data_IF_321525833102
#
_entry.id   IF_321525833102
#
_cell.length_a   1.000
_cell.length_b   1.000
_cell.length_c   1.000
_cell.angle_alpha   90.00
_cell.angle_beta   90.00
_cell.angle_gamma   90.00
#
_symmetry.space_group_name_H-M   'P 1'
#
loop_
_entity.id
_entity.type
_entity.pdbx_description
1 polymer ?
#
# COMPACT_ATOMS: atom_id res chain seq x y z
N UNK A 1 -7.30 -9.73 -9.38
CA UNK A 1 -8.04 -10.08 -8.01
C UNK A 1 -7.94 -8.43 -7.36
N UNK A 2 -8.81 -7.94 -7.23
CA UNK A 2 -8.96 -6.45 -5.92
C UNK A 2 -9.30 -6.90 -4.43
N UNK A 3 -8.56 -7.10 -3.62
CA UNK A 3 -9.05 -7.56 -2.63
C UNK A 3 -8.81 -6.04 -1.38
N UNK A 4 -10.08 -6.08 -1.57
CA UNK A 4 -10.55 -4.41 -0.72
C UNK A 4 -10.53 -5.15 0.34
N UNK A 5 -9.58 -3.78 1.23
CA UNK A 5 -9.10 -3.11 2.72
C UNK A 5 -10.15 -3.87 3.42
N UNK A 6 -11.14 -3.46 3.19
CA UNK A 6 -12.33 -3.52 4.01
C UNK A 6 -12.72 -5.22 4.38
N UNK A 7 -12.37 -6.24 3.72
CA UNK A 7 -12.70 -7.55 3.83
C UNK A 7 -11.83 -7.71 4.85
N UNK A 8 -10.98 -7.42 4.77
CA UNK A 8 -10.21 -7.75 6.46
C UNK A 8 -10.68 -7.37 8.12
N UNK A 9 -11.00 -6.38 7.95
CA UNK A 9 -12.05 -5.76 8.83
C UNK A 9 -13.31 -6.25 9.16
N UNK A 10 -13.91 -7.28 8.37
CA UNK A 10 -15.45 -7.08 8.29
C UNK A 10 -15.46 -8.41 8.33
N UNK A 11 -14.50 -9.52 8.38
CA UNK A 11 -14.17 -10.95 8.78
C UNK A 11 -14.10 -11.04 9.63
N UNK A 12 -13.98 -12.11 10.84
CA UNK A 12 -13.66 -12.75 11.63
C UNK A 12 -12.51 -13.05 11.96
N UNK A 13 -11.70 -14.45 11.02
CA UNK A 13 -10.76 -14.92 10.95
C UNK A 13 -9.49 -13.57 11.01
N UNK A 14 -8.18 -14.11 11.75
CA UNK A 14 -7.10 -13.00 11.17
C UNK A 14 -6.58 -13.51 10.01
N UNK A 15 -6.75 -12.40 8.84
CA UNK A 15 -5.56 -12.48 7.67
C UNK A 15 -4.42 -12.41 7.24
N UNK A 16 -3.63 -13.38 7.23
CA UNK A 16 -2.35 -13.29 7.06
C UNK A 16 -2.10 -13.35 5.36
N UNK A 17 -0.92 -12.16 4.94
CA UNK A 17 -0.98 -11.44 3.98
C UNK A 17 0.52 -11.78 3.48
N UNK A 18 0.85 -11.96 1.94
CA UNK A 18 2.54 -12.83 1.86
C UNK A 18 2.44 -12.28 0.57
N UNK A 19 3.28 -11.28 0.29
CA UNK A 19 3.77 -10.96 -1.06
C UNK A 19 4.95 -11.62 -2.09
N UNK A 20 4.41 -12.32 -3.11
CA UNK A 20 5.09 -12.68 -3.79
C UNK A 20 4.85 -11.88 -5.51
N UNK A 21 6.77 -11.79 -5.69
CA UNK A 21 6.89 -11.31 -6.88
C UNK A 21 6.63 -9.43 -6.59
N UNK A 22 5.81 -8.92 -6.78
CA UNK A 22 5.63 -7.77 -6.49
C UNK A 22 4.49 -7.20 -5.90
N UNK A 23 4.19 -6.12 -4.68
CA UNK A 23 3.44 -5.47 -4.11
C UNK A 23 2.89 -4.20 -4.39
N UNK A 24 2.63 -3.29 -5.23
CA UNK A 24 2.69 -1.89 -5.10
C UNK A 24 1.14 -1.46 -5.44
N UNK A 25 1.43 0.06 -4.62
CA UNK A 25 0.04 0.61 -5.00
C UNK A 25 -0.89 0.48 -3.77
N UNK A 26 -1.92 -0.16 -3.93
CA UNK A 26 -3.05 0.01 -3.00
C UNK A 26 -2.92 -1.94 -2.96
N UNK A 27 -1.98 -2.40 -3.51
CA UNK A 27 -1.32 -4.10 -3.20
C UNK A 27 -0.45 -4.08 -1.72
N UNK A 28 -0.08 -2.61 -1.57
CA UNK A 28 1.21 -2.56 -0.60
C UNK A 28 0.21 -2.08 0.75
N UNK A 29 -0.82 -1.54 0.51
CA UNK A 29 -1.81 -1.42 1.45
C UNK A 29 -2.24 -2.36 1.82
N UNK A 30 -3.39 -3.76 0.77
CA UNK A 30 -3.57 -4.53 1.46
C UNK A 30 -2.42 -5.49 2.00
N UNK A 31 -1.14 -5.28 1.79
CA UNK A 31 -0.11 -6.07 2.27
C UNK A 31 -0.21 -6.03 3.83
N UNK A 32 0.52 -4.48 4.26
CA UNK A 32 0.19 -3.99 5.17
C UNK A 32 -1.04 -4.07 6.26
N UNK A 33 -1.92 -4.07 5.52
CA UNK A 33 -3.40 -4.80 6.14
C UNK A 33 -3.91 -6.12 6.59
N UNK A 34 -2.84 -6.49 6.35
CA UNK A 34 -2.99 -7.82 7.30
C UNK A 34 -2.81 -8.24 8.46
N UNK A 35 -3.54 -8.83 9.31
CA UNK A 35 -2.57 -9.14 10.75
C UNK A 35 -1.65 -9.09 11.38
N UNK A 36 -1.31 -7.96 12.27
CA UNK A 36 -0.12 -7.67 12.80
C UNK A 36 0.61 -8.86 13.40
N UNK A 37 2.02 -9.14 12.63
CA UNK A 37 2.76 -10.79 13.15
C UNK A 37 2.52 -11.32 12.06
N UNK A 38 1.51 -11.44 10.96
CA UNK A 38 0.94 -12.55 9.97
C UNK A 38 1.23 -12.02 8.63
N UNK A 39 2.05 -10.62 8.16
CA UNK A 39 2.53 -10.06 7.10
C UNK A 39 4.03 -10.22 6.61
N UNK A 40 3.75 -11.27 5.01
CA UNK A 40 5.20 -11.85 4.91
C UNK A 40 5.60 -10.89 3.42
N UNK A 41 6.98 -11.50 2.90
CA UNK A 41 7.52 -11.14 1.89
C UNK A 41 8.51 -12.27 1.43
N UNK A 42 8.09 -12.61 -0.12
CA UNK A 42 9.66 -13.21 -0.37
C UNK A 42 10.58 -12.56 -0.72
N UNK A 43 12.00 -13.34 -0.59
CA UNK A 43 12.89 -12.77 -0.32
C UNK A 43 13.69 -11.77 -1.77
N UNK A 44 12.73 -12.12 -3.00
CA UNK A 44 13.06 -11.72 -4.09
C UNK A 44 11.88 -10.90 -4.57
N UNK A 45 11.14 -10.50 -3.57
CA UNK A 45 9.85 -9.42 -3.74
C UNK A 45 10.59 -8.43 -3.94
N UNK A 46 9.24 -7.38 -4.81
CA UNK A 46 9.45 -6.16 -4.51
C UNK A 46 8.07 -5.33 -4.09
N UNK A 47 8.71 -4.19 -2.97
CA UNK A 47 7.37 -3.09 -2.31
C UNK A 47 7.36 -2.07 -2.82
N UNK A 48 6.46 -1.67 -4.07
CA UNK A 48 7.03 -0.29 -4.04
C UNK A 48 5.63 0.55 -3.80
N UNK A 49 6.06 2.05 -3.49
CA UNK A 49 5.07 3.13 -2.82
C UNK A 49 5.13 4.00 -3.28
N UNK A 50 4.23 3.99 -3.91
CA UNK A 50 3.45 5.91 -4.22
C UNK A 50 2.55 6.45 -3.63
N UNK A 51 2.63 8.20 -4.23
CA UNK A 51 1.45 8.50 -3.91
C UNK A 51 0.20 8.25 -4.90
N UNK A 52 -1.30 8.85 -4.03
CA UNK A 52 -2.02 8.90 -4.91
C UNK A 52 -1.93 9.63 -6.02
N UNK A 53 -1.91 9.49 -7.35
CA UNK A 53 -2.37 9.59 -8.53
C UNK A 53 -3.58 10.28 -8.73
N UNK A 54 -3.70 11.68 -8.76
CA UNK A 54 -4.73 12.12 -9.30
C UNK A 54 -4.86 13.31 -10.85
N UNK A 55 -5.89 13.35 -11.86
CA UNK A 55 -5.99 13.69 -12.82
C UNK A 55 -6.81 14.88 -13.01
N UNK A 56 -7.27 15.72 -13.54
CA UNK A 56 -8.17 17.19 -13.55
C UNK A 56 -8.20 17.26 -15.08
N UNK A 57 -9.28 17.61 -15.54
CA UNK A 57 -9.80 18.15 -16.78
C UNK A 57 -11.37 18.65 -16.38
N UNK A 58 -11.56 19.21 -17.86
CA UNK A 58 -13.03 20.13 -17.70
C UNK A 58 -13.01 21.47 -17.75
N UNK A 59 -14.67 21.36 -17.65
CA UNK A 59 -14.70 23.11 -17.26
C UNK A 59 -14.36 23.15 -15.87
N UNK A 60 -14.03 24.45 -15.65
CA UNK A 60 -13.33 25.33 -14.35
C UNK A 60 -13.63 24.84 -13.17
N UNK A 61 -15.03 25.08 -12.76
CA UNK A 61 -15.59 24.22 -11.72
C UNK A 61 -15.22 22.86 -11.34
N UNK A 62 -14.98 22.01 -12.09
CA UNK A 62 -14.63 20.48 -12.20
C UNK A 62 -13.71 20.66 -11.57
N UNK A 63 -12.67 21.17 -12.62
CA UNK A 63 -11.26 21.19 -12.35
C UNK A 63 -10.66 21.83 -10.94
N UNK A 64 -11.57 22.45 -10.15
CA UNK A 64 -11.44 22.96 -9.19
C UNK A 64 -12.27 22.44 -8.42
N UNK A 65 -13.01 21.31 -7.91
CA UNK A 65 -13.59 20.25 -7.36
C UNK A 65 -12.51 19.01 -7.71
N UNK A 66 -12.02 18.55 -8.64
CA UNK A 66 -11.42 17.56 -8.73
C UNK A 66 -9.48 17.51 -8.47
N UNK A 67 -9.33 19.28 -7.91
CA UNK A 67 -8.06 19.29 -7.25
C UNK A 67 -8.67 19.34 -6.35
N UNK A 68 -9.27 20.01 -5.34
CA UNK A 68 -9.56 19.72 -3.91
C UNK A 68 -9.95 18.23 -3.57
N UNK A 69 -10.90 17.01 -4.06
CA UNK A 69 -10.91 15.87 -3.95
C UNK A 69 -9.05 15.14 -4.08
N UNK A 70 -7.97 15.70 -4.42
CA UNK A 70 -7.46 15.29 -4.87
C UNK A 70 -6.06 15.51 -3.82
N UNK A 71 -6.44 16.88 -3.47
CA UNK A 71 -5.97 17.38 -2.10
C UNK A 71 -6.13 16.96 -0.66
N UNK A 72 -7.60 16.28 -0.52
CA UNK A 72 -8.00 15.97 0.16
C UNK A 72 -7.58 14.56 0.41
N UNK A 73 -7.78 13.72 -0.72
CA UNK A 73 -7.17 12.15 -1.00
C UNK A 73 -5.66 11.93 -0.25
N UNK A 74 -4.39 12.96 -0.71
CA UNK A 74 -3.54 12.98 0.12
C UNK A 74 -3.59 12.85 1.45
N UNK A 75 -4.12 13.21 2.47
CA UNK A 75 -4.11 13.52 3.92
C UNK A 75 -5.13 12.03 4.39
N UNK A 76 -5.65 11.53 3.59
CA UNK A 76 -6.28 9.79 3.82
C UNK A 76 -5.30 9.01 3.74
N UNK A 77 -4.08 9.05 2.92
CA UNK A 77 -3.48 7.36 2.36
C UNK A 77 -2.53 7.95 3.24
N UNK A 78 -2.57 6.84 4.16
CA UNK A 78 -1.43 5.89 4.99
C UNK A 78 0.28 5.90 4.18
N UNK A 79 0.27 5.45 2.86
CA UNK A 79 1.05 5.75 2.06
C UNK A 79 1.76 7.27 1.64
N UNK A 80 1.09 8.52 1.81
CA UNK A 80 1.23 9.25 1.58
C UNK A 80 2.36 9.83 2.92
N UNK A 81 2.04 8.90 4.17
CA UNK A 81 2.62 9.62 5.40
C UNK A 81 4.30 8.92 5.81
N UNK A 82 4.06 7.65 4.97
CA UNK A 82 5.96 7.04 4.82
C UNK A 82 6.52 7.48 3.79
N UNK A 83 5.94 8.02 2.78
CA UNK A 83 6.71 8.14 1.42
C UNK A 83 6.87 9.75 1.21
N UNK A 84 6.06 10.95 1.73
CA UNK A 84 5.95 12.15 1.26
C UNK A 84 5.71 12.26 -0.35
N UNK A 85 6.42 13.02 -1.07
CA UNK A 85 5.61 13.40 -2.14
C UNK A 85 6.64 12.74 -3.78
N UNK A 86 7.30 11.39 -3.83
CA UNK A 86 7.90 10.67 -4.67
C UNK A 86 7.38 9.26 -4.72
N UNK A 87 7.65 8.82 -5.95
CA UNK A 87 7.41 7.65 -6.21
C UNK A 87 8.69 6.72 -5.92
N UNK A 88 8.72 5.97 -5.07
CA UNK A 88 9.83 4.87 -5.33
C UNK A 88 10.00 3.20 -4.88
N UNK A 89 10.59 2.27 -5.19
CA UNK A 89 10.70 1.01 -4.85
C UNK A 89 11.04 0.95 -3.51
N UNK A 90 10.74 0.44 -2.18
CA UNK A 90 11.20 0.32 -1.06
C UNK A 90 12.07 -1.14 -1.25
N UNK A 91 13.26 -0.95 -0.59
CA UNK A 91 14.13 -2.06 0.03
C UNK A 91 13.04 -3.00 1.09
N UNK A 92 13.00 -4.44 1.12
CA UNK A 92 12.50 -5.18 1.67
C UNK A 92 12.70 -4.77 3.03
N UNK A 93 14.32 -4.53 3.48
CA UNK A 93 14.77 -4.11 5.20
C UNK A 93 13.71 -2.92 5.43
N UNK A 94 14.22 -1.64 4.16
CA UNK A 94 12.88 -0.39 4.59
C UNK A 94 11.05 -0.86 4.85
N UNK A 95 10.55 -2.15 4.02
CA UNK A 95 9.63 -2.44 4.43
C UNK A 95 9.21 -3.00 6.03
N UNK A 96 10.08 -3.77 6.37
CA UNK A 96 9.91 -4.45 7.91
C UNK A 96 10.30 -2.99 8.99
N UNK A 97 10.98 -1.75 8.91
CA UNK A 97 11.41 -0.75 9.33
C UNK A 97 9.97 0.05 9.46
N UNK A 98 9.44 0.28 8.47
CA UNK A 98 8.11 1.27 8.30
C UNK A 98 6.90 -0.40 8.83
N UNK A 99 7.40 -1.39 9.00
CA UNK A 99 6.12 -1.95 9.95
C UNK A 99 5.06 -2.24 8.96
N UNK A 100 5.78 -2.65 7.32
CA UNK A 100 4.26 -2.68 6.13
C UNK A 100 4.32 -4.32 6.04
N UNK A 101 5.82 -4.62 6.30
CA UNK A 101 5.40 -6.81 6.72
C UNK A 101 6.44 -6.40 8.05
N UNK A 102 6.06 -7.82 8.71
CA UNK A 102 7.03 -8.82 9.88
C UNK A 102 7.62 -9.64 9.64
N UNK A 103 7.80 -10.18 8.33
CA UNK A 103 9.23 -11.30 8.40
C UNK A 103 9.76 -11.92 6.30
N UNK A 104 10.64 -11.59 6.29
CA UNK A 104 10.99 -12.17 5.04
C UNK A 104 10.61 -14.35 5.24
N UNK A 105 10.18 -14.43 3.79
CA UNK A 105 10.01 -16.00 4.11
C UNK A 105 11.33 -16.65 3.37
N UNK A 106 11.98 -16.81 3.71
CA UNK A 106 13.17 -17.98 3.08
C UNK A 106 12.58 -19.52 2.91
N UNK A 107 12.62 -19.87 1.70
CA UNK A 107 12.25 -21.04 1.35
C UNK A 107 14.14 -21.98 1.89
N UNK A 108 13.93 -22.61 2.49
CA UNK A 108 14.83 -23.75 2.73
C UNK A 108 14.41 -24.75 1.65
N UNK A 109 15.20 -25.07 0.23
CA UNK A 109 15.43 -25.98 -0.19
C UNK A 109 15.99 -27.56 0.04
#
# INVERSE_FOLDING_TARGET
MIVSLSVNNQIKPKVGTVCFGVAASQGTLILAGGEKGMRYSMPNARIMIHQPQSGCGGHVEDVKRQVNEAVQSRHISVLFFIVGYSSYSILLFQALEFGLIDGILETEY
#
